data_IF_164904238223
#
_entry.id   IF_164904238223
#
_cell.length_a   1.000
_cell.length_b   1.000
_cell.length_c   1.000
_cell.angle_alpha   90.00
_cell.angle_beta   90.00
_cell.angle_gamma   90.00
#
_symmetry.space_group_name_H-M   'P 1'
#
loop_
_entity.id
_entity.type
_entity.pdbx_description
1 polymer ?
#
# COMPACT_ATOMS: atom_id res chain seq x y z
N UNK A 1 23.41 4.58 -17.49
CA UNK A 1 22.55 4.71 -18.02
C UNK A 1 21.35 6.48 -17.49
N UNK A 2 22.27 6.76 -16.58
CA UNK A 2 21.64 7.96 -14.94
C UNK A 2 20.04 6.96 -14.60
N UNK A 3 19.41 5.87 -15.11
CA UNK A 3 18.44 5.69 -14.64
C UNK A 3 18.42 5.40 -13.21
N UNK A 4 17.18 5.67 -12.11
CA UNK A 4 17.01 5.15 -11.20
C UNK A 4 16.19 3.99 -11.28
N UNK A 5 16.56 3.20 -10.30
CA UNK A 5 15.42 1.64 -10.25
C UNK A 5 15.30 1.53 -8.78
N UNK A 6 13.95 1.09 -8.29
CA UNK A 6 14.13 0.25 -7.06
C UNK A 6 15.19 -1.09 -6.52
N UNK A 7 15.97 -0.77 -5.32
CA UNK A 7 16.41 -2.13 -4.79
C UNK A 7 15.59 -3.22 -5.21
N UNK A 8 14.77 -3.26 -4.47
CA UNK A 8 13.71 -4.15 -3.90
C UNK A 8 13.26 -4.79 -5.06
N UNK A 9 12.75 -3.97 -6.18
CA UNK A 9 12.04 -4.94 -7.44
C UNK A 9 13.18 -5.34 -8.41
N UNK A 10 14.28 -4.89 -8.60
CA UNK A 10 15.54 -5.56 -9.26
C UNK A 10 15.87 -6.87 -8.90
N UNK A 11 16.03 -6.87 -6.95
CA UNK A 11 16.03 -8.21 -6.24
C UNK A 11 14.99 -9.55 -6.82
N UNK A 12 13.60 -8.95 -6.63
CA UNK A 12 12.27 -9.78 -6.74
C UNK A 12 12.80 -10.23 -8.13
N UNK A 13 12.61 -9.35 -9.16
CA UNK A 13 12.68 -9.83 -10.62
C UNK A 13 14.01 -10.80 -10.95
N UNK A 14 14.74 -10.34 -10.50
CA UNK A 14 16.08 -11.50 -10.38
C UNK A 14 15.91 -12.70 -9.80
N UNK A 15 14.82 -13.01 -8.54
CA UNK A 15 15.00 -14.06 -7.56
C UNK A 15 13.91 -15.17 -8.54
N UNK A 16 12.82 -14.17 -8.92
CA UNK A 16 11.37 -14.86 -9.92
C UNK A 16 12.70 -15.57 -11.19
N UNK A 17 13.21 -15.17 -11.76
CA UNK A 17 14.22 -15.72 -13.19
C UNK A 17 15.16 -16.51 -12.67
N UNK A 18 15.63 -16.34 -11.49
CA UNK A 18 16.80 -16.97 -11.06
C UNK A 18 16.57 -18.03 -10.25
N UNK A 19 15.09 -18.34 -9.39
CA UNK A 19 14.83 -18.74 -8.41
C UNK A 19 16.27 -19.26 -7.35
N UNK A 20 16.63 -18.25 -7.01
CA UNK A 20 17.92 -17.95 -5.63
C UNK A 20 17.76 -16.46 -5.94
N UNK A 21 18.77 -16.14 -4.17
CA UNK A 21 19.02 -14.49 -4.16
C UNK A 21 20.38 -14.25 -4.74
N UNK A 22 20.85 -13.04 -5.24
CA UNK A 22 21.98 -12.51 -5.79
C UNK A 22 22.65 -12.39 -4.60
N UNK A 23 23.80 -13.82 -4.84
CA UNK A 23 25.25 -13.95 -3.79
C UNK A 23 25.56 -12.15 -3.78
N UNK A 24 26.22 -11.75 -4.88
CA UNK A 24 26.46 -9.90 -4.38
C UNK A 24 25.82 -8.91 -4.35
N UNK A 25 24.58 -9.30 -3.91
CA UNK A 25 23.23 -8.47 -4.42
C UNK A 25 23.30 -7.64 -5.38
N UNK A 26 22.98 -6.19 -5.50
CA UNK A 26 22.84 -5.65 -6.56
C UNK A 26 23.90 -5.85 -7.85
N UNK A 27 25.17 -5.94 -7.55
CA UNK A 27 26.31 -6.12 -8.48
C UNK A 27 26.08 -7.45 -9.35
N UNK A 28 25.28 -8.31 -9.19
CA UNK A 28 24.98 -9.42 -10.08
C UNK A 28 24.35 -9.22 -11.11
N UNK A 29 22.81 -7.76 -10.70
CA UNK A 29 21.77 -7.88 -11.42
C UNK A 29 22.19 -6.70 -12.77
N UNK A 30 22.11 -7.32 -14.06
CA UNK A 30 22.33 -5.98 -14.96
C UNK A 30 21.32 -4.71 -14.65
N UNK A 31 21.74 -3.88 -15.14
CA UNK A 31 21.12 -2.64 -15.42
C UNK A 31 19.67 -2.83 -16.54
N UNK A 32 18.63 -2.76 -16.58
CA UNK A 32 17.50 -3.74 -17.56
C UNK A 32 17.62 -2.44 -18.70
N UNK A 33 17.48 -1.30 -18.46
CA UNK A 33 18.11 -0.26 -19.72
C UNK A 33 19.53 -0.36 -20.83
N UNK A 34 20.88 -0.77 -20.00
CA UNK A 34 21.61 -0.87 -20.51
C UNK A 34 22.53 -2.02 -20.34
N UNK A 35 22.26 -2.72 -19.78
CA UNK A 35 23.11 -4.31 -19.09
C UNK A 35 24.21 -4.41 -18.42
N UNK A 36 24.46 -3.45 -18.39
CA UNK A 36 25.70 -2.81 -17.23
C UNK A 36 25.58 -3.91 -15.94
N UNK A 37 26.46 -4.74 -15.55
CA UNK A 37 26.27 -4.92 -13.93
C UNK A 37 27.56 -4.30 -13.41
N UNK A 38 27.33 -4.48 -11.71
CA UNK A 38 27.81 -3.90 -11.15
C UNK A 38 28.56 -2.62 -11.04
N UNK A 39 27.72 -1.65 -11.20
CA UNK A 39 28.08 -0.07 -11.33
C UNK A 39 26.25 0.36 -11.05
N UNK A 40 25.75 -0.28 -10.17
CA UNK A 40 25.41 0.63 -9.19
C UNK A 40 25.90 1.23 -8.31
N UNK A 41 24.98 2.52 -7.27
CA UNK A 41 25.45 2.94 -6.62
C UNK A 41 24.97 2.68 -5.55
N UNK A 42 25.24 2.91 -4.05
CA UNK A 42 24.43 2.07 -2.78
C UNK A 42 23.32 2.60 -2.59
N UNK A 43 22.75 1.86 -2.15
CA UNK A 43 20.78 2.11 -2.61
C UNK A 43 21.07 2.92 -0.80
N UNK A 44 19.74 4.21 -1.75
CA UNK A 44 19.61 5.30 -0.71
C UNK A 44 18.23 5.29 -0.07
N UNK A 45 17.71 5.72 1.08
CA UNK A 45 15.96 5.36 1.22
C UNK A 45 15.62 6.77 0.32
N UNK A 46 14.68 6.84 0.01
CA UNK A 46 13.57 7.86 -0.97
C UNK A 46 12.48 7.78 -0.25
N UNK A 47 11.97 9.01 0.11
CA UNK A 47 10.81 9.58 0.52
C UNK A 47 9.85 9.22 -0.66
N UNK A 48 8.59 8.66 -0.70
CA UNK A 48 8.00 8.82 -1.89
C UNK A 48 6.65 9.43 -1.55
N UNK A 49 6.56 10.84 -0.90
CA UNK A 49 5.48 11.54 -0.37
C UNK A 49 5.51 12.76 -1.38
N UNK A 50 4.65 13.16 -1.92
CA UNK A 50 5.00 14.59 -2.66
C UNK A 50 4.63 15.65 -1.74
N UNK A 51 6.09 16.61 -1.19
CA UNK A 51 6.29 17.56 -0.42
C UNK A 51 5.66 18.66 -1.41
N UNK A 52 4.85 19.78 -0.99
CA UNK A 52 4.62 21.35 -1.11
C UNK A 52 5.01 22.10 -0.15
N UNK A 53 4.50 23.76 0.25
CA UNK A 53 4.67 24.25 0.86
C UNK A 53 3.34 25.34 0.84
N UNK A 54 2.63 25.34 1.76
CA UNK A 54 1.42 25.88 1.98
C UNK A 54 1.88 27.23 2.90
N UNK A 55 1.16 28.45 1.70
CA UNK A 55 1.46 29.99 2.35
C UNK A 55 2.86 30.98 1.73
N UNK A 56 2.84 32.00 1.43
CA UNK A 56 3.66 32.76 0.86
C UNK A 56 5.29 32.55 1.33
N UNK A 57 5.63 31.80 2.22
CA UNK A 57 7.25 31.79 2.86
C UNK A 57 7.25 30.25 2.60
N UNK A 58 8.02 29.96 2.16
CA UNK A 58 9.02 28.74 2.02
C UNK A 58 9.75 28.25 2.84
N UNK A 59 9.40 27.75 4.31
CA UNK A 59 9.80 27.38 5.53
C UNK A 59 9.59 26.24 5.79
N UNK A 60 10.16 25.50 7.35
CA UNK A 60 10.08 24.53 7.36
C UNK A 60 8.16 24.08 7.91
N UNK A 61 7.62 24.93 8.43
CA UNK A 61 6.56 25.44 8.91
C UNK A 61 5.41 25.67 7.49
N UNK A 62 5.88 26.20 6.54
CA UNK A 62 5.12 25.81 5.76
C UNK A 62 5.01 24.31 4.90
N UNK A 63 5.68 23.20 5.02
CA UNK A 63 6.00 22.12 4.75
C UNK A 63 4.84 21.21 4.80
N UNK A 64 4.40 20.97 3.72
CA UNK A 64 3.09 19.85 3.44
C UNK A 64 3.09 19.07 2.73
N UNK A 65 2.15 18.16 3.01
CA UNK A 65 2.73 16.54 1.41
C UNK A 65 1.27 16.54 1.21
N UNK A 66 1.01 16.34 -0.21
CA UNK A 66 0.15 15.26 -0.91
C UNK A 66 -0.13 13.95 -0.23
N UNK A 67 -0.92 13.93 0.59
CA UNK A 67 -1.84 12.29 0.77
C UNK A 67 -1.48 11.35 -0.03
N UNK A 68 -0.24 10.30 0.47
CA UNK A 68 -0.24 9.08 -0.49
C UNK A 68 -1.07 7.83 -0.60
N UNK A 69 -2.11 8.21 0.79
CA UNK A 69 -3.31 7.02 1.14
C UNK A 69 -4.57 8.06 1.47
N UNK A 70 -5.74 7.85 1.17
CA UNK A 70 -6.93 7.88 1.94
C UNK A 70 -6.89 8.08 2.95
N UNK A 71 -7.13 6.47 4.07
CA UNK A 71 -6.91 6.08 5.46
C UNK A 71 -6.82 7.16 6.47
N UNK A 72 -6.05 7.96 6.15
CA UNK A 72 -4.99 8.97 7.14
C UNK A 72 -6.43 10.06 7.66
N UNK A 73 -7.10 10.65 6.88
CA UNK A 73 -8.51 11.41 6.71
C UNK A 73 -9.23 10.59 7.58
N UNK A 74 -9.55 9.14 7.33
CA UNK A 74 -10.30 8.58 7.94
C UNK A 74 -10.34 8.04 9.59
N UNK A 75 -9.26 8.45 10.05
CA UNK A 75 -8.57 7.83 11.38
C UNK A 75 -8.61 9.53 12.22
N UNK A 76 -8.32 10.32 11.53
CA UNK A 76 -8.54 11.85 12.20
C UNK A 76 -9.66 12.16 12.36
N UNK A 77 -10.82 11.50 11.60
CA UNK A 77 -12.18 11.86 11.54
C UNK A 77 -13.17 10.72 12.78
N UNK A 78 -12.48 10.09 13.32
CA UNK A 78 -13.21 8.57 13.45
C UNK A 78 -14.23 8.64 14.95
N UNK A 79 -13.52 10.18 15.78
CA UNK A 79 -14.50 10.67 16.87
C UNK A 79 -15.19 11.49 16.06
N UNK A 80 -15.20 12.24 15.22
CA UNK A 80 -16.61 12.61 14.86
C UNK A 80 -17.29 12.20 13.94
N UNK A 81 -17.16 11.23 13.02
CA UNK A 81 -17.85 10.13 12.86
C UNK A 81 -18.97 9.85 13.36
N UNK A 82 -17.70 8.73 14.58
CA UNK A 82 -18.56 7.78 15.31
C UNK A 82 -19.82 9.00 16.06
N UNK A 83 -19.41 10.10 17.21
CA UNK A 83 -20.33 10.48 17.44
C UNK A 83 -22.04 10.91 16.91
N UNK A 84 -21.34 11.42 15.44
CA UNK A 84 -22.30 12.31 14.62
C UNK A 84 -23.21 11.00 14.34
N UNK A 85 -22.47 9.77 13.84
CA UNK A 85 -23.49 8.96 13.30
C UNK A 85 -24.15 7.84 14.55
N UNK A 86 -23.85 7.90 15.58
CA UNK A 86 -24.03 7.18 16.46
C UNK A 86 -24.12 5.89 16.71
N UNK A 87 -22.67 5.66 15.75
CA UNK A 87 -22.41 4.48 15.66
C UNK A 87 -21.22 3.69 16.75
N UNK A 88 -21.41 2.23 16.85
CA UNK A 88 -20.30 2.08 17.95
C UNK A 88 -19.78 0.70 17.06
N UNK A 89 -18.86 0.43 17.52
CA UNK A 89 -17.90 -0.93 16.65
C UNK A 89 -19.10 -2.02 16.40
N UNK A 90 -19.05 -2.57 15.49
CA UNK A 90 -18.38 -2.90 14.84
C UNK A 90 -19.05 -1.66 13.45
N UNK A 91 -18.24 -0.82 12.31
CA UNK A 91 -18.37 -0.49 11.82
C UNK A 91 -17.60 0.38 10.82
N UNK A 92 -17.87 0.80 9.25
CA UNK A 92 -17.03 1.13 8.88
C UNK A 92 -17.35 2.72 8.46
N UNK A 93 -15.50 3.21 8.21
CA UNK A 93 -16.04 4.57 7.23
C UNK A 93 -15.32 4.41 5.82
N UNK A 94 -15.90 5.08 4.98
CA UNK A 94 -15.03 4.74 3.27
C UNK A 94 -14.94 5.76 2.72
N UNK A 95 -13.84 6.19 2.10
CA UNK A 95 -13.84 7.01 1.61
C UNK A 95 -13.34 6.60 0.05
N UNK A 96 -13.29 7.14 -1.18
CA UNK A 96 -12.79 7.36 -2.40
C UNK A 96 -12.44 8.82 -2.82
N UNK A 97 -10.89 8.88 -3.27
CA UNK A 97 -10.59 10.19 -3.46
C UNK A 97 -8.98 9.85 -4.44
N UNK A 98 -8.00 10.87 -4.55
CA UNK A 98 -7.42 11.20 -4.94
C UNK A 98 -6.01 10.78 -4.11
N UNK A 99 -4.97 10.45 -4.47
CA UNK A 99 -3.95 10.04 -3.80
C UNK A 99 -2.43 10.35 -4.56
N UNK A 100 -1.45 10.72 -3.69
CA UNK A 100 0.21 10.82 -4.53
C UNK A 100 1.02 10.00 -4.06
N UNK A 101 1.78 9.38 -5.34
CA UNK A 101 3.16 8.45 -4.87
C UNK A 101 4.20 9.17 -5.90
N UNK A 102 4.94 9.48 -5.39
CA UNK A 102 6.68 10.09 -6.02
C UNK A 102 7.54 8.98 -6.42
N UNK A 103 6.65 8.24 -7.74
CA UNK A 103 7.06 6.99 -7.56
C UNK A 103 8.25 7.75 -8.71
N UNK A 104 9.40 6.83 -8.72
CA UNK A 104 11.10 6.77 -9.16
C UNK A 104 10.87 6.04 -10.77
N UNK A 105 10.11 5.20 -11.14
CA UNK A 105 9.64 4.53 -12.43
C UNK A 105 8.88 4.71 -12.85
N UNK A 106 7.54 5.27 -13.50
CA UNK A 106 6.37 5.12 -13.77
C UNK A 106 6.42 4.10 -15.76
N UNK A 107 5.67 3.33 -15.18
CA UNK A 107 5.34 2.10 -16.04
C UNK A 107 4.51 1.28 -16.15
N UNK A 108 4.38 0.82 -17.14
CA UNK A 108 3.05 -0.30 -17.41
C UNK A 108 1.59 0.15 -16.72
N UNK A 109 1.42 1.44 -17.70
CA UNK A 109 0.54 2.33 -17.72
C UNK A 109 -0.15 2.76 -16.88
N UNK A 110 -1.09 2.16 -16.52
CA UNK A 110 -2.27 2.78 -15.57
C UNK A 110 -1.63 2.53 -13.84
N UNK A 111 -0.56 1.42 -13.70
CA UNK A 111 0.03 0.22 -12.61
C UNK A 111 0.74 1.08 -12.33
N UNK A 112 1.65 1.82 -12.59
CA UNK A 112 2.61 2.60 -11.73
C UNK A 112 2.45 4.43 -11.81
N UNK A 113 1.32 4.90 -11.57
CA UNK A 113 0.99 6.45 -11.97
C UNK A 113 1.29 7.11 -10.36
N UNK A 114 1.70 8.51 -10.34
CA UNK A 114 1.95 9.14 -9.59
C UNK A 114 1.14 10.32 -8.73
N UNK A 115 -0.45 9.91 -9.76
CA UNK A 115 -1.37 10.43 -9.26
C UNK A 115 -2.43 8.87 -9.68
N UNK A 116 -3.42 8.38 -8.53
CA UNK A 116 -4.25 7.97 -8.97
C UNK A 116 -5.61 8.16 -7.86
N UNK A 117 -6.51 7.51 -8.13
CA UNK A 117 -7.97 7.34 -7.18
C UNK A 117 -7.60 6.07 -6.52
N UNK A 118 -7.83 5.82 -4.98
CA UNK A 118 -8.00 5.03 -4.32
C UNK A 118 -9.93 4.86 -3.53
N UNK A 119 -9.88 3.76 -3.48
CA UNK A 119 -11.67 3.52 -2.93
C UNK A 119 -11.22 2.46 -1.43
N UNK A 120 -11.12 3.49 -0.25
CA UNK A 120 -10.78 2.88 1.38
C UNK A 120 -11.91 2.57 2.37
N UNK A 121 -11.82 1.55 2.86
CA UNK A 121 -12.51 1.67 3.83
C UNK A 121 -11.87 0.86 4.82
N UNK A 122 -11.67 1.99 6.11
CA UNK A 122 -11.62 1.51 7.71
C UNK A 122 -12.39 1.21 8.45
N UNK A 123 -12.65 -0.26 8.31
CA UNK A 123 -13.90 -1.10 9.63
C UNK A 123 -13.05 -1.35 10.71
N UNK A 124 -13.60 -0.36 11.50
CA UNK A 124 -13.37 -0.56 13.05
C UNK A 124 -14.56 -1.40 13.66
N UNK A 125 -13.26 -2.80 14.33
CA UNK A 125 -14.60 -3.60 15.34
C UNK A 125 -14.17 -3.83 16.59
N UNK A 126 -14.42 -4.41 17.50
CA UNK A 126 -13.63 -4.61 18.93
C UNK A 126 -12.75 -5.80 18.91
N UNK A 127 -11.86 -5.38 19.44
CA UNK A 127 -10.23 -6.28 19.59
C UNK A 127 -10.57 -7.89 19.97
N UNK A 128 -10.35 -8.65 19.14
CA UNK A 128 -10.85 -10.14 19.52
C UNK A 128 -11.76 -10.35 18.57
N UNK A 129 -12.30 -9.70 17.97
CA UNK A 129 -13.39 -10.08 16.62
C UNK A 129 -12.64 -9.48 15.37
N UNK A 130 -11.04 -9.47 15.42
CA UNK A 130 -10.30 -8.81 13.98
C UNK A 130 -10.13 -10.17 13.16
N UNK A 131 -10.17 -11.36 13.35
CA UNK A 131 -9.93 -12.29 12.99
C UNK A 131 -11.18 -12.64 11.69
N UNK A 132 -12.16 -12.62 12.54
CA UNK A 132 -13.41 -12.71 12.13
C UNK A 132 -14.20 -12.11 10.82
N UNK A 133 -13.70 -10.71 11.00
CA UNK A 133 -14.23 -9.65 10.39
C UNK A 133 -12.83 -9.85 9.27
N UNK A 134 -12.15 -9.74 9.45
CA UNK A 134 -11.28 -9.59 8.49
C UNK A 134 -10.96 -10.56 7.21
N UNK A 135 -11.33 -12.37 7.57
CA UNK A 135 -12.09 -13.36 6.77
C UNK A 135 -13.22 -12.69 5.98
N UNK A 136 -14.24 -12.19 6.65
CA UNK A 136 -15.66 -11.50 6.34
C UNK A 136 -15.38 -10.92 4.90
N UNK A 137 -14.62 -9.63 5.13
CA UNK A 137 -14.47 -9.02 4.16
C UNK A 137 -13.26 -9.26 2.73
N UNK A 138 -12.56 -10.33 2.94
CA UNK A 138 -11.86 -10.89 1.75
C UNK A 138 -12.62 -11.39 1.42
N UNK A 139 -13.90 -12.40 1.72
CA UNK A 139 -14.80 -13.35 0.89
C UNK A 139 -16.04 -12.06 0.38
N UNK A 140 -15.68 -11.26 1.54
CA UNK A 140 -17.13 -10.06 0.41
C UNK A 140 -16.62 -9.33 -0.64
N UNK A 141 -15.04 -8.48 -0.64
CA UNK A 141 -14.56 -8.24 -2.04
C UNK A 141 -14.47 -8.94 -3.12
N UNK A 142 -13.96 -10.35 -1.99
CA UNK A 142 -13.98 -11.25 -3.53
C UNK A 142 -15.27 -11.47 -4.41
N UNK A 143 -16.25 -11.59 -3.57
CA UNK A 143 -17.61 -11.90 -4.12
C UNK A 143 -17.71 -10.73 -5.13
N UNK A 144 -17.62 -9.21 -5.01
CA UNK A 144 -17.98 -8.41 -5.07
C UNK A 144 -16.92 -8.35 -6.80
N UNK A 145 -15.67 -8.55 -6.71
CA UNK A 145 -15.42 -8.59 -8.15
C UNK A 145 -15.87 -9.45 -9.31
N UNK A 146 -16.53 -10.80 -8.71
CA UNK A 146 -17.22 -11.96 -9.13
C UNK A 146 -18.61 -11.57 -9.82
N UNK A 147 -19.22 -10.39 -8.87
CA UNK A 147 -20.29 -9.94 -9.52
C UNK A 147 -20.10 -8.84 -10.69
N UNK A 148 -19.30 -8.08 -10.70
CA UNK A 148 -18.96 -7.12 -11.58
C UNK A 148 -18.58 -8.13 -12.82
N UNK A 149 -18.55 -9.17 -12.79
CA UNK A 149 -17.90 -10.18 -13.71
C UNK A 149 -16.70 -11.14 -14.18
N UNK A 150 -16.13 -10.24 -13.49
CA UNK A 150 -14.65 -11.00 -13.09
C UNK A 150 -14.60 -12.44 -13.21
N UNK A 151 -13.56 -13.20 -13.95
CA UNK A 151 -13.92 -14.37 -14.36
C UNK A 151 -13.02 -15.39 -12.85
N UNK A 152 -13.55 -16.52 -11.85
CA UNK A 152 -12.72 -16.57 -11.03
C UNK A 152 -11.48 -16.88 -11.28
N UNK A 153 -11.12 -17.66 -12.08
CA UNK A 153 -9.98 -18.36 -12.61
C UNK A 153 -8.88 -17.16 -12.74
N UNK A 154 -8.91 -16.01 -13.04
CA UNK A 154 -8.57 -14.81 -13.16
C UNK A 154 -8.51 -13.93 -11.46
N UNK A 155 -9.04 -14.42 -10.45
CA UNK A 155 -8.78 -13.83 -9.13
C UNK A 155 -7.88 -15.73 -8.63
N UNK A 156 -6.87 -14.44 -7.71
CA UNK A 156 -6.70 -15.36 -6.03
C UNK A 156 -6.34 -14.29 -5.15
N UNK A 157 -5.97 -15.35 -4.21
CA UNK A 157 -5.92 -14.49 -2.24
C UNK A 157 -4.64 -14.94 -2.72
N UNK A 158 -3.35 -13.81 -2.36
CA UNK A 158 -2.16 -13.92 -1.73
C UNK A 158 -1.88 -13.65 -0.96
N UNK A 159 -1.98 -14.40 0.38
CA UNK A 159 -1.29 -14.28 1.59
C UNK A 159 0.13 -13.34 1.85
N UNK A 160 0.42 -12.26 2.33
CA UNK A 160 1.46 -11.78 2.60
C UNK A 160 2.17 -12.62 3.75
N UNK A 161 3.61 -13.19 3.38
CA UNK A 161 4.55 -13.95 4.07
C UNK A 161 4.62 -12.80 5.25
N UNK A 162 4.94 -13.49 6.27
CA UNK A 162 5.07 -12.72 8.15
C UNK A 162 6.22 -11.32 8.07
N UNK A 163 7.40 -12.51 7.04
CA UNK A 163 9.00 -11.25 6.72
C UNK A 163 8.13 -10.18 6.12
N UNK A 164 7.37 -10.27 5.58
CA UNK A 164 7.04 -9.00 4.05
C UNK A 164 5.45 -8.00 4.79
N UNK A 165 4.95 -8.36 5.89
CA UNK A 165 4.17 -8.00 6.83
C UNK A 165 4.36 -6.40 7.18
N UNK A 166 4.12 -5.78 6.65
CA UNK A 166 4.26 -4.07 7.62
C UNK A 166 4.24 -4.46 9.41
N UNK A 167 4.97 -3.64 9.19
CA UNK A 167 5.33 -3.76 11.12
C UNK A 167 3.99 -3.67 12.00
N UNK A 168 3.03 -2.75 11.76
CA UNK A 168 1.50 -3.00 12.17
C UNK A 168 0.49 -3.90 11.74
N UNK A 169 0.65 -4.44 10.81
CA UNK A 169 -0.52 -5.42 10.33
C UNK A 169 -0.31 -7.00 10.46
N UNK A 170 -1.27 -7.59 11.51
CA UNK A 170 -1.20 -8.71 11.84
C UNK A 170 -1.06 -9.85 10.77
N UNK A 171 -2.15 -9.32 9.89
CA UNK A 171 -2.19 -10.28 8.67
C UNK A 171 -2.92 -9.62 7.18
N UNK A 172 -2.11 -9.70 6.21
CA UNK A 172 -2.66 -9.02 5.00
C UNK A 172 -2.86 -10.06 3.70
N UNK A 173 -4.07 -9.91 3.27
CA UNK A 173 -4.32 -10.54 2.25
C UNK A 173 -4.76 -9.71 0.85
N UNK A 174 -4.01 -9.76 -0.23
CA UNK A 174 -4.22 -9.40 -1.52
C UNK A 174 -4.68 -10.13 -2.36
N UNK A 175 -6.15 -9.35 -2.94
CA UNK A 175 -6.99 -9.53 -4.19
C UNK A 175 -5.86 -9.84 -5.15
N UNK A 176 -5.55 -10.29 -5.66
CA UNK A 176 -5.18 -10.31 -7.31
C UNK A 176 -5.44 -10.69 -8.66
N UNK A 177 -5.73 -9.92 -9.80
CA UNK A 177 -5.89 -10.54 -10.84
C UNK A 177 -4.83 -10.86 -12.08
N UNK A 178 -4.96 -11.82 -12.21
CA UNK A 178 -3.80 -12.41 -13.64
C UNK A 178 -4.10 -11.17 -15.29
N UNK A 179 -3.43 -10.17 -14.96
CA UNK A 179 -3.07 -9.73 -15.78
C UNK A 179 -2.05 -9.78 -16.94
N UNK A 180 -1.02 -10.90 -16.41
CA UNK A 180 -0.27 -11.78 -17.47
C UNK A 180 1.06 -10.72 -18.52
N UNK A 181 1.46 -9.75 -17.22
CA UNK A 181 2.24 -9.04 -17.18
C UNK A 181 4.14 -9.80 -17.58
N UNK A 182 4.47 -9.43 -18.27
CA UNK A 182 6.04 -9.50 -17.98
C UNK A 182 6.72 -9.89 -17.25
N UNK A 183 7.15 -10.71 -16.34
CA UNK A 183 8.04 -10.75 -15.29
C UNK A 183 6.68 -11.75 -14.87
N UNK A 184 5.51 -10.53 -13.58
CA UNK A 184 4.77 -11.58 -12.98
C UNK A 184 3.55 -11.54 -13.81
N UNK A 185 2.70 -12.94 -13.74
CA UNK A 185 1.19 -13.12 -13.95
C UNK A 185 0.47 -12.27 -13.74
N UNK A 186 0.63 -12.19 -12.23
CA UNK A 186 -0.54 -11.73 -11.09
C UNK A 186 0.10 -9.87 -11.03
N UNK A 187 -1.31 -9.56 -10.15
CA UNK A 187 -0.84 -8.21 -9.92
C UNK A 187 -2.14 -7.99 -8.88
N UNK A 188 -1.77 -7.06 -7.94
CA UNK A 188 -2.56 -6.87 -6.82
C UNK A 188 -3.75 -5.74 -7.73
N UNK A 189 -4.88 -6.15 -6.96
CA UNK A 189 -6.20 -5.13 -7.13
C UNK A 189 -6.75 -4.69 -5.75
N UNK A 190 -6.58 -5.16 -4.90
CA UNK A 190 -7.26 -5.02 -3.46
C UNK A 190 -6.50 -5.50 -2.06
N UNK A 191 -6.12 -4.74 -1.19
CA UNK A 191 -5.47 -5.45 -0.23
C UNK A 191 -6.28 -5.53 1.02
N UNK A 192 -6.68 -6.24 1.90
CA UNK A 192 -7.78 -6.55 2.91
C UNK A 192 -6.49 -6.80 4.16
N UNK A 193 -6.18 -5.50 4.83
CA UNK A 193 -5.08 -5.58 5.92
C UNK A 193 -5.84 -5.24 7.33
N UNK A 194 -5.57 -6.31 8.25
CA UNK A 194 -5.77 -6.62 9.74
C UNK A 194 -4.83 -5.86 10.07
N UNK A 195 -5.21 -4.07 10.78
CA UNK A 195 -3.71 -3.54 11.34
C UNK A 195 -4.02 -3.29 12.80
N UNK A 196 -5.05 -4.37 13.65
CA UNK A 196 -5.09 -3.89 14.85
C UNK A 196 -5.59 -2.53 15.45
N UNK A 197 -5.04 -2.28 16.41
CA UNK A 197 -4.91 -0.71 16.96
C UNK A 197 -4.05 0.68 16.63
N UNK A 198 -3.01 0.23 15.89
CA UNK A 198 -2.16 0.88 15.44
C UNK A 198 -2.40 2.11 14.96
N UNK A 199 -3.30 2.29 14.19
CA UNK A 199 -3.59 3.98 13.38
C UNK A 199 -4.20 5.15 14.65
N UNK A 200 -4.96 4.04 14.97
CA UNK A 200 -6.14 4.97 16.26
C UNK A 200 -4.75 5.85 17.27
N UNK A 201 -3.95 4.30 17.99
CA UNK A 201 -3.00 4.80 19.14
C UNK A 201 -2.18 5.67 18.36
N UNK A 202 -1.95 5.45 17.61
CA UNK A 202 -0.30 6.93 16.76
C UNK A 202 -0.90 7.89 16.93
N UNK A 203 -2.21 8.35 16.31
CA UNK A 203 -3.13 9.53 16.04
C UNK A 203 -3.16 9.75 17.64
N UNK A 204 -4.02 9.29 18.45
CA UNK A 204 -4.25 9.74 20.15
C UNK A 204 -2.76 9.81 20.58
N UNK A 205 -1.69 9.30 20.23
CA UNK A 205 -0.21 9.35 21.45
C UNK A 205 -0.10 11.07 21.05
N UNK A 206 -0.30 11.60 19.59
CA UNK A 206 0.29 12.52 18.77
C UNK A 206 -0.87 14.07 18.71
N UNK A 207 -1.56 13.64 19.41
CA UNK A 207 -3.02 14.54 19.16
C UNK A 207 -3.09 14.46 20.47
N UNK A 208 -3.15 13.83 21.48
CA UNK A 208 -3.46 14.12 23.05
C UNK A 208 -4.74 13.83 23.53
N UNK A 209 -5.33 13.45 22.20
CA UNK A 209 -7.21 13.08 22.42
C UNK A 209 -7.24 11.60 22.45
N UNK A 210 -8.41 10.97 23.35
CA UNK A 210 -8.47 9.72 23.46
C UNK A 210 -9.25 9.09 22.13
N UNK A 211 -9.01 8.58 21.35
CA UNK A 211 -9.37 7.68 20.30
C UNK A 211 -9.62 6.55 20.52
N UNK A 212 -9.35 5.30 21.81
CA UNK A 212 -10.28 4.24 22.23
C UNK A 212 -11.39 3.90 22.78
#
# INVERSE_FOLDING_TARGET
CHKRHRADTLEEAYVEKHGHDPENGLKDIPCPDCGTKGQWTEPRDFNMMLQTHLGPVQDEKSLHYLRPETAQGIFVDFKSVMASSRSKPPFGIANMGKSFRNEITPGNFIFRTREFEQMEMEFFVHPGTDEEWHQYWIDARTRWYVDLGVKPENLRHYEHPKEKLAHYSKRTVDIEYRFGFQGSEWGELEGVANRTDYDLKAHAEHSGEDLS
#
